data_IF_108255681942
#
_entry.id   IF_108255681942
#
_cell.length_a   1.000
_cell.length_b   1.000
_cell.length_c   1.000
_cell.angle_alpha   90.00
_cell.angle_beta   90.00
_cell.angle_gamma   90.00
#
_symmetry.space_group_name_H-M   'P 1'
#
loop_
_entity.id
_entity.type
_entity.pdbx_description
1 polymer ?
#
# COMPACT_ATOMS: atom_id res chain seq x y z
N UNK A 1 9.25 15.77 19.84
CA UNK A 1 8.68 15.29 18.38
C UNK A 1 8.29 16.35 17.49
N UNK A 2 8.71 17.25 16.68
CA UNK A 2 7.92 17.95 15.61
C UNK A 2 7.26 17.47 14.92
N UNK A 3 5.64 17.58 14.94
CA UNK A 3 5.46 16.73 13.66
C UNK A 3 4.69 17.93 12.94
N UNK A 4 5.81 18.02 11.79
CA UNK A 4 5.54 18.66 10.36
C UNK A 4 4.21 18.48 9.54
N UNK A 5 3.87 19.55 8.76
CA UNK A 5 2.52 19.19 8.44
C UNK A 5 2.78 18.23 7.15
N UNK A 6 3.82 18.24 6.64
CA UNK A 6 4.56 16.90 5.80
C UNK A 6 4.54 15.93 6.62
N UNK A 7 4.77 15.71 7.85
CA UNK A 7 4.95 14.35 8.13
C UNK A 7 3.62 13.97 8.81
N UNK A 8 2.40 14.65 9.32
CA UNK A 8 1.15 14.81 9.19
C UNK A 8 0.39 13.58 8.10
N UNK A 9 0.90 14.50 7.22
CA UNK A 9 0.37 14.10 6.10
C UNK A 9 0.63 12.52 5.46
N UNK A 10 1.90 12.45 5.56
CA UNK A 10 2.35 11.14 5.61
C UNK A 10 2.14 9.58 6.29
N UNK A 11 1.59 10.56 8.08
CA UNK A 11 1.32 9.51 8.42
C UNK A 11 -0.45 9.04 8.54
N UNK A 12 -1.06 10.47 7.86
CA UNK A 12 -2.31 9.78 7.48
C UNK A 12 -2.59 9.38 6.18
N UNK A 13 -1.50 9.56 5.16
CA UNK A 13 -1.77 8.46 4.15
C UNK A 13 -1.27 6.69 4.44
N UNK A 14 -0.34 6.93 5.32
CA UNK A 14 0.48 6.02 5.72
C UNK A 14 -1.01 4.89 6.42
N UNK A 15 -1.87 5.21 7.25
CA UNK A 15 -2.92 4.97 8.47
C UNK A 15 -3.94 4.49 7.17
N UNK A 16 -4.59 5.14 6.57
CA UNK A 16 -5.97 4.78 4.99
C UNK A 16 -4.66 4.05 4.30
N UNK A 17 -3.86 3.60 4.01
CA UNK A 17 -3.01 2.81 3.31
C UNK A 17 -3.46 1.13 4.19
N UNK A 18 -2.70 1.11 5.81
CA UNK A 18 -3.00 0.17 6.24
C UNK A 18 -4.19 -0.23 6.42
N UNK A 19 -5.39 0.46 6.59
CA UNK A 19 -6.65 0.16 6.83
C UNK A 19 -7.41 -0.19 5.01
N UNK A 20 -6.86 0.15 4.13
CA UNK A 20 -7.18 -0.08 2.98
C UNK A 20 -6.52 -1.80 2.74
N UNK A 21 -5.44 -1.92 2.86
CA UNK A 21 -4.76 -3.21 2.95
C UNK A 21 -4.87 -4.30 3.87
N UNK A 22 -5.34 -3.67 5.18
CA UNK A 22 -5.74 -4.96 6.82
C UNK A 22 -7.01 -5.45 5.64
N UNK A 23 -8.17 -4.17 5.12
CA UNK A 23 -9.62 -4.71 4.89
C UNK A 23 -9.38 -6.28 3.66
N UNK A 24 -8.53 -5.52 3.08
CA UNK A 24 -8.43 -6.85 1.87
C UNK A 24 -7.80 -8.14 2.18
N UNK A 25 -7.12 -7.90 3.21
CA UNK A 25 -6.39 -9.30 4.26
C UNK A 25 -7.58 -10.02 4.84
N UNK A 26 -8.37 -9.18 5.47
CA UNK A 26 -9.60 -9.78 6.25
C UNK A 26 -10.42 -10.45 5.42
N UNK A 27 -10.48 -9.97 4.15
CA UNK A 27 -11.60 -10.59 3.13
C UNK A 27 -11.01 -11.84 2.44
N UNK A 28 -9.75 -11.89 2.56
CA UNK A 28 -9.19 -13.10 1.84
C UNK A 28 -9.09 -13.99 3.02
N UNK A 29 -8.72 -13.62 4.11
CA UNK A 29 -9.16 -15.03 4.79
C UNK A 29 -10.36 -15.59 5.39
N UNK A 30 -11.63 -14.33 5.10
CA UNK A 30 -12.95 -14.69 5.21
C UNK A 30 -13.61 -15.43 3.85
N UNK A 31 -12.32 -15.65 2.86
CA UNK A 31 -13.04 -15.64 1.11
C UNK A 31 -14.31 -15.14 0.88
N UNK A 32 -14.11 -13.70 1.27
CA UNK A 32 -15.15 -12.92 0.77
C UNK A 32 -14.78 -11.95 -0.02
N UNK A 33 -15.61 -11.40 -1.37
CA UNK A 33 -15.25 -10.35 -1.84
C UNK A 33 -15.55 -8.99 -1.71
N UNK A 34 -14.76 -8.05 -1.30
CA UNK A 34 -15.41 -6.59 -0.97
C UNK A 34 -16.06 -6.15 -2.35
N UNK A 35 -16.78 -5.37 -2.06
CA UNK A 35 -17.81 -4.51 -2.82
C UNK A 35 -16.97 -3.75 -3.80
N UNK A 36 -17.07 -3.69 -5.17
CA UNK A 36 -16.46 -2.94 -6.09
C UNK A 36 -17.68 -1.76 -6.94
N UNK A 37 -17.18 -0.89 -6.74
CA UNK A 37 -18.28 -0.15 -7.31
C UNK A 37 -17.79 1.04 -8.37
N UNK A 38 -16.05 0.93 -8.42
CA UNK A 38 -16.06 2.15 -9.71
C UNK A 38 -15.14 0.89 -10.63
N UNK A 39 -14.09 -0.08 -10.27
CA UNK A 39 -13.46 -1.08 -11.05
C UNK A 39 -14.21 -2.38 -10.34
N UNK A 40 -14.88 -2.83 -11.18
CA UNK A 40 -15.64 -3.74 -11.02
C UNK A 40 -15.17 -5.58 -10.89
N UNK A 41 -13.94 -5.49 -11.22
CA UNK A 41 -12.93 -6.31 -11.36
C UNK A 41 -12.07 -7.02 -10.44
N UNK A 42 -12.56 -6.62 -9.05
CA UNK A 42 -11.25 -6.38 -7.88
C UNK A 42 -11.66 -8.67 -7.73
N UNK A 43 -12.76 -8.94 -7.90
CA UNK A 43 -12.83 -10.78 -7.51
C UNK A 43 -11.73 -11.70 -8.40
N UNK A 44 -11.63 -10.98 -9.79
CA UNK A 44 -10.49 -11.32 -10.37
C UNK A 44 -9.01 -11.05 -10.28
N UNK A 45 -8.84 -9.87 -9.78
CA UNK A 45 -7.54 -9.16 -9.41
C UNK A 45 -6.89 -10.09 -7.93
N UNK A 46 -8.22 -10.20 -7.42
CA UNK A 46 -7.91 -10.70 -5.49
C UNK A 46 -8.03 -12.21 -5.78
N UNK A 47 -8.59 -12.85 -6.48
CA UNK A 47 -8.44 -14.56 -7.09
C UNK A 47 -7.21 -14.76 -7.68
N UNK A 48 -6.91 -13.84 -8.23
CA UNK A 48 -5.66 -14.53 -9.36
C UNK A 48 -4.05 -15.05 -8.55
N UNK A 49 -3.36 -15.51 -9.12
CA UNK A 49 -2.38 -16.61 -8.60
C UNK A 49 -1.46 -15.36 -8.00
N UNK A 50 -1.48 -14.26 -8.90
CA UNK A 50 -0.66 -13.34 -8.22
C UNK A 50 -0.75 -12.59 -7.07
N UNK A 51 -2.51 -13.16 -6.65
CA UNK A 51 -2.95 -12.38 -5.59
C UNK A 51 -1.84 -12.86 -4.20
N UNK A 52 -1.30 -14.10 -4.34
CA UNK A 52 -0.71 -14.67 -3.18
C UNK A 52 0.77 -15.17 -3.42
N UNK A 53 1.69 -15.18 -2.34
CA UNK A 53 3.39 -14.89 -3.19
C UNK A 53 3.75 -16.58 -1.42
N UNK A 54 3.91 -17.44 -2.37
CA UNK A 54 4.68 -18.45 -1.09
C UNK A 54 3.47 -19.08 0.11
N UNK A 55 2.15 -19.01 -0.68
CA UNK A 55 1.45 -19.08 0.33
C UNK A 55 0.30 -17.99 1.29
N UNK A 56 1.50 -16.80 1.22
CA UNK A 56 0.79 -15.80 2.13
C UNK A 56 0.24 -14.64 1.05
N UNK A 57 -0.91 -13.68 1.76
CA UNK A 57 -1.10 -12.98 0.49
C UNK A 57 -0.87 -11.48 0.51
N UNK A 58 -0.59 -10.99 -1.30
CA UNK A 58 0.28 -9.77 -0.98
C UNK A 58 -0.24 -8.80 -0.31
N UNK A 59 -1.45 -9.17 0.21
CA UNK A 59 -2.65 -7.44 1.21
C UNK A 59 -2.13 -7.70 2.12
N UNK A 60 -1.73 -8.72 2.70
CA UNK A 60 -1.01 -8.55 3.90
C UNK A 60 0.63 -8.45 3.82
N UNK A 61 1.19 -8.53 2.93
CA UNK A 61 2.79 -7.58 3.17
C UNK A 61 2.33 -6.60 2.76
N UNK A 62 1.56 -5.71 2.35
CA UNK A 62 1.07 -4.60 1.87
C UNK A 62 1.13 -3.74 3.33
N UNK A 63 -0.06 -4.69 3.64
CA UNK A 63 -0.49 -3.99 5.38
C UNK A 63 0.87 -4.47 6.33
N UNK A 64 1.46 -5.07 6.15
CA UNK A 64 2.85 -4.87 6.88
C UNK A 64 3.70 -3.70 6.33
N UNK A 65 4.12 -3.16 5.28
CA UNK A 65 4.63 -2.29 4.51
C UNK A 65 4.23 -1.29 5.43
N UNK A 66 2.52 -0.72 5.52
CA UNK A 66 2.14 0.42 5.96
C UNK A 66 2.39 0.53 7.28
N UNK A 67 2.11 -0.24 8.07
CA UNK A 67 2.44 -0.67 9.24
C UNK A 67 3.98 -0.07 9.60
N UNK A 68 4.89 -0.76 9.07
CA UNK A 68 6.32 -0.22 8.63
C UNK A 68 6.51 0.92 8.94
N UNK A 69 5.92 1.78 8.01
CA UNK A 69 5.83 2.94 7.58
C UNK A 69 5.45 3.99 8.77
N UNK A 70 4.61 3.78 9.24
CA UNK A 70 3.97 4.37 10.68
C UNK A 70 4.78 3.98 11.44
N UNK A 71 5.47 3.02 11.51
CA UNK A 71 6.53 2.95 12.71
C UNK A 71 7.79 3.90 12.62
N UNK A 72 7.85 3.66 11.52
CA UNK A 72 9.04 4.67 11.53
C UNK A 72 8.79 6.21 11.27
N UNK A 73 7.41 6.67 10.85
CA UNK A 73 7.07 7.85 11.41
C UNK A 73 7.07 8.06 12.72
N UNK A 74 6.87 7.53 13.55
CA UNK A 74 6.81 7.32 14.97
C UNK A 74 7.60 7.37 15.73
N UNK A 75 9.07 6.38 15.63
CA UNK A 75 10.28 6.36 16.05
C UNK A 75 11.12 7.76 15.16
N UNK A 76 10.84 8.49 16.25
CA UNK A 76 11.84 9.87 15.98
C UNK A 76 13.04 9.54 16.23
N UNK A 77 13.64 8.76 16.32
CA UNK A 77 15.20 8.16 16.33
C UNK A 77 15.77 7.59 14.89
N UNK A 78 15.19 6.66 14.39
CA UNK A 78 16.09 6.81 12.80
C UNK A 78 15.69 8.05 11.95
N UNK A 79 16.83 8.00 10.89
CA UNK A 79 16.94 8.90 9.88
C UNK A 79 15.85 8.57 8.82
N UNK A 80 15.58 10.12 8.79
CA UNK A 80 14.10 9.91 7.28
C UNK A 80 14.73 8.95 6.47
N UNK A 81 16.08 9.06 5.83
CA UNK A 81 16.32 8.50 4.93
C UNK A 81 15.65 6.78 4.87
N UNK A 82 15.69 5.84 5.73
CA UNK A 82 15.03 4.47 6.31
C UNK A 82 13.50 4.36 5.13
N UNK A 83 13.15 6.21 5.78
CA UNK A 83 11.62 6.01 5.19
C UNK A 83 11.38 6.01 3.90
N UNK A 84 12.15 6.73 3.31
CA UNK A 84 12.30 6.98 1.83
C UNK A 84 13.15 5.45 1.16
N UNK A 85 13.70 5.29 1.51
CA UNK A 85 13.78 4.28 1.23
C UNK A 85 13.02 2.82 1.10
N UNK A 86 12.13 2.78 2.39
CA UNK A 86 11.23 1.66 2.13
C UNK A 86 10.35 2.43 1.13
N UNK A 87 9.51 3.71 1.46
CA UNK A 87 8.93 4.00 0.27
C UNK A 87 8.93 3.94 -1.24
N UNK A 88 10.29 4.05 -1.42
CA UNK A 88 10.86 3.34 -2.90
C UNK A 88 10.69 2.73 -2.78
N UNK A 89 10.82 1.44 -2.41
CA UNK A 89 11.18 0.02 -2.21
C UNK A 89 9.35 -0.66 -2.47
N UNK A 90 8.30 0.14 -1.29
CA UNK A 90 7.23 0.09 -1.97
C UNK A 90 6.73 0.47 -2.98
N UNK A 91 6.99 2.20 -3.58
CA UNK A 91 6.34 2.32 -4.90
C UNK A 91 6.57 1.45 -6.39
N UNK A 92 8.35 0.81 -6.28
CA UNK A 92 8.81 -0.04 -7.47
C UNK A 92 7.83 -1.48 -7.10
N UNK A 93 7.54 -1.92 -5.88
CA UNK A 93 6.47 -3.30 -6.40
C UNK A 93 5.07 -2.70 -6.54
N UNK A 94 4.70 -1.66 -5.97
CA UNK A 94 3.30 -0.98 -6.48
C UNK A 94 3.53 -0.78 -7.99
N UNK A 95 4.10 -0.30 -9.10
CA UNK A 95 4.39 -0.30 -10.43
C UNK A 95 4.60 -1.97 -11.05
N UNK A 96 4.97 -2.42 -10.22
CA UNK A 96 5.06 -3.93 -11.21
C UNK A 96 3.25 -4.97 -10.69
N UNK A 97 2.92 -4.69 -9.58
CA UNK A 97 1.41 -5.03 -9.43
C UNK A 97 0.80 -4.10 -10.16
N UNK A 98 0.89 -2.94 -10.57
CA UNK A 98 -0.07 -2.07 -11.95
C UNK A 98 -0.11 -2.96 -12.88
N UNK A 99 1.08 -2.93 -13.15
CA UNK A 99 1.76 -3.78 -14.60
C UNK A 99 0.85 -5.08 -14.95
N UNK A 100 0.86 -5.95 -13.75
CA UNK A 100 0.27 -6.70 -13.83
C UNK A 100 -1.23 -6.87 -14.10
N UNK A 101 -1.87 -6.06 -13.35
CA UNK A 101 -3.56 -5.70 -13.41
C UNK A 101 -3.65 -5.28 -14.66
N UNK A 102 -2.72 -4.04 -15.89
CA UNK A 102 -2.93 -3.51 -16.72
C UNK A 102 -2.81 -4.60 -17.66
N UNK A 103 -1.60 -5.07 -18.16
CA UNK A 103 -1.20 -6.00 -18.79
C UNK A 103 -1.21 -7.60 -18.85
N UNK A 104 -1.29 -8.19 -18.08
CA UNK A 104 -1.22 -9.49 -17.65
C UNK A 104 -2.69 -10.19 -17.16
N UNK A 105 -3.24 -9.38 -16.13
CA UNK A 105 -4.53 -9.84 -15.61
C UNK A 105 -6.06 -8.87 -16.63
N UNK A 106 -5.19 -7.70 -16.93
CA UNK A 106 -6.12 -7.16 -17.84
C UNK A 106 -7.77 -6.46 -16.66
N UNK A 107 -7.52 -6.61 -15.67
CA UNK A 107 -8.50 -6.04 -15.09
C UNK A 107 -8.26 -5.32 -13.87
N UNK A 108 -8.76 -4.44 -13.21
CA UNK A 108 -8.63 -3.29 -12.02
C UNK A 108 -9.22 -3.84 -10.39
N UNK A 109 -8.90 -4.00 -9.44
CA UNK A 109 -8.82 -3.80 -8.52
C UNK A 109 -8.82 -2.55 -7.63
N UNK A 110 -10.40 -1.79 -7.28
CA UNK A 110 -10.31 -0.03 -6.92
C UNK A 110 -9.59 -0.17 -5.68
N UNK A 111 -9.32 -1.53 -4.70
CA UNK A 111 -8.83 -0.64 -3.72
C UNK A 111 -7.26 -0.77 -3.79
N UNK A 112 -6.55 -1.38 -4.84
CA UNK A 112 -5.75 -2.37 -5.14
C UNK A 112 -4.81 -1.14 -5.58
N UNK A 113 -5.69 -0.31 -6.62
CA UNK A 113 -5.39 1.03 -7.64
C UNK A 113 -5.05 2.07 -6.05
N UNK A 114 -6.25 2.17 -5.30
CA UNK A 114 -5.99 2.99 -4.33
C UNK A 114 -4.97 2.99 -3.09
N UNK A 115 -4.53 1.69 -3.13
CA UNK A 115 -3.09 1.22 -2.38
C UNK A 115 -1.65 2.13 -2.76
N UNK A 116 -1.93 1.63 -4.25
CA UNK A 116 -0.64 2.19 -5.40
C UNK A 116 -0.86 3.50 -5.44
N UNK A 117 -1.96 4.00 -5.44
CA UNK A 117 -1.87 5.84 -5.43
C UNK A 117 -1.63 6.56 -4.21
N UNK A 118 -1.99 5.96 -2.96
CA UNK A 118 -1.26 6.20 -1.56
C UNK A 118 0.19 6.37 -1.33
N UNK A 119 0.84 4.92 -2.23
CA UNK A 119 2.69 5.12 -1.61
C UNK A 119 2.86 5.58 -2.42
N UNK A 120 2.42 6.12 -3.85
CA UNK A 120 2.74 7.16 -5.13
C UNK A 120 2.60 8.70 -3.77
N UNK A 121 2.14 9.18 -3.62
CA UNK A 121 1.25 9.74 -2.57
C UNK A 121 2.49 10.31 -1.75
N UNK A 122 2.77 9.16 -1.00
CA UNK A 122 3.84 9.07 -0.01
C UNK A 122 5.06 9.36 0.04
N UNK A 123 5.54 8.54 -1.36
CA UNK A 123 7.09 8.29 -1.71
C UNK A 123 7.15 10.45 -2.22
N UNK A 124 6.33 11.04 -2.88
CA UNK A 124 6.48 12.26 -3.63
C UNK A 124 6.05 13.22 -2.07
N UNK A 125 5.79 12.95 -0.79
CA UNK A 125 5.51 14.02 -0.15
C UNK A 125 6.67 13.55 0.50
N UNK A 126 7.20 12.39 0.67
CA UNK A 126 8.83 11.71 1.35
C UNK A 126 10.14 12.72 1.08
N UNK A 127 10.12 12.71 -0.69
CA UNK A 127 11.14 13.71 -1.41
C UNK A 127 11.38 15.36 -0.62
N UNK A 128 10.37 16.03 -0.31
CA UNK A 128 9.48 17.42 0.09
C UNK A 128 9.98 16.98 1.20
N UNK A 129 10.00 16.44 2.23
CA UNK A 129 10.45 16.48 3.94
C UNK A 129 11.79 16.57 3.94
N UNK A 130 12.19 17.57 4.48
CA UNK A 130 13.71 18.00 4.83
C UNK A 130 13.66 17.37 6.78
N UNK A 131 14.85 17.00 6.87
CA UNK A 131 15.52 16.70 7.95
C UNK A 131 16.15 17.68 8.59
#
# INVERSE_FOLDING_TARGET
MKLTRTRIALLLLSIAGFFDSAYLTISHYQKTIPPCTIAKQCDTVLTSQFSTILGVPIVLIGSLFFLALIFLLLLNRSPFLYFKLLAFAGLIISAILFGIQAFVLQAYCQYCILSEIIVLAIFILSLKHKE
#
